data_IF_360840769229
#
_entry.id   IF_360840769229
#
_cell.length_a   1.000
_cell.length_b   1.000
_cell.length_c   1.000
_cell.angle_alpha   90.00
_cell.angle_beta   90.00
_cell.angle_gamma   90.00
#
_symmetry.space_group_name_H-M   'P 1'
#
loop_
_entity.id
_entity.type
_entity.pdbx_description
1 polymer ?
#
# COMPACT_ATOMS: atom_id res chain seq x y z
N UNK A 1 -7.36 19.94 -11.65
CA UNK A 1 -8.10 19.55 -12.35
C UNK A 1 -9.51 18.47 -11.92
N UNK A 2 -10.36 19.44 -12.71
CA UNK A 2 -11.74 19.30 -12.29
C UNK A 2 -12.38 17.97 -11.95
N UNK A 3 -13.23 18.13 -10.92
CA UNK A 3 -13.35 16.62 -9.94
C UNK A 3 -15.11 15.88 -11.32
N UNK A 4 -15.29 16.52 -11.95
CA UNK A 4 -15.94 16.13 -12.88
C UNK A 4 -16.13 15.45 -14.05
N UNK A 5 -14.65 15.70 -14.36
CA UNK A 5 -14.17 15.03 -16.05
C UNK A 5 -13.62 13.66 -15.61
N UNK A 6 -13.46 13.35 -14.39
CA UNK A 6 -12.85 11.98 -13.73
C UNK A 6 -13.45 11.08 -13.69
N UNK A 7 -13.71 10.08 -14.75
CA UNK A 7 -14.54 8.99 -14.60
C UNK A 7 -14.40 7.88 -13.54
N UNK A 8 -15.15 7.14 -13.55
CA UNK A 8 -15.25 6.17 -12.04
C UNK A 8 -13.67 5.83 -11.47
N UNK A 9 -12.83 5.29 -12.31
CA UNK A 9 -11.59 4.66 -11.70
C UNK A 9 -10.84 6.22 -10.72
N UNK A 10 -10.99 7.94 -11.27
CA UNK A 10 -10.37 8.45 -10.46
C UNK A 10 -11.26 9.31 -9.63
N UNK A 11 -12.62 8.61 -9.17
CA UNK A 11 -13.04 9.12 -8.23
C UNK A 11 -13.11 8.16 -7.26
N UNK A 12 -12.46 6.41 -7.23
CA UNK A 12 -12.08 5.73 -6.59
C UNK A 12 -10.67 6.50 -5.92
N UNK A 13 -9.40 6.67 -7.35
CA UNK A 13 -8.53 7.35 -6.78
C UNK A 13 -8.92 8.73 -5.36
N UNK A 14 -9.33 9.05 -5.58
CA UNK A 14 -9.80 10.49 -4.73
C UNK A 14 -10.48 10.03 -3.59
N UNK A 15 -10.76 8.80 -3.55
CA UNK A 15 -12.21 8.25 -2.61
C UNK A 15 -13.46 9.14 -2.31
N UNK A 16 -13.88 9.63 -3.43
CA UNK A 16 -15.05 10.46 -3.57
C UNK A 16 -16.07 9.62 -4.25
N UNK A 17 -16.12 7.99 -4.44
CA UNK A 17 -17.21 7.10 -5.35
C UNK A 17 -18.45 6.95 -4.07
N UNK A 18 -19.56 6.53 -4.76
CA UNK A 18 -19.92 6.06 -3.96
C UNK A 18 -21.29 7.47 -3.32
N UNK A 19 -22.33 7.28 -2.71
CA UNK A 19 -23.41 8.05 -1.77
C UNK A 19 -21.95 8.79 -0.72
N UNK A 20 -22.10 9.82 -0.51
CA UNK A 20 -21.63 10.46 0.81
C UNK A 20 -21.94 10.02 2.37
N UNK A 21 -23.01 9.43 2.32
CA UNK A 21 -23.17 8.48 3.42
C UNK A 21 -22.57 7.25 3.07
N UNK A 22 -21.93 6.86 2.71
CA UNK A 22 -21.86 5.54 2.46
C UNK A 22 -20.16 5.31 2.25
N UNK A 23 -19.30 4.82 2.96
CA UNK A 23 -17.67 4.28 2.58
C UNK A 23 -17.20 4.29 1.53
N UNK A 24 -16.26 5.29 1.25
CA UNK A 24 -15.65 5.02 -0.39
C UNK A 24 -15.00 3.24 -0.69
N UNK A 25 -15.39 2.62 -1.56
CA UNK A 25 -14.73 1.37 -1.65
C UNK A 25 -13.13 0.98 -1.17
N UNK A 26 -12.60 1.76 -1.42
CA UNK A 26 -11.07 1.18 -0.92
C UNK A 26 -10.95 0.96 0.17
N UNK A 27 -11.84 2.39 1.79
CA UNK A 27 -12.15 2.02 2.56
C UNK A 27 -12.85 0.65 3.24
N UNK A 28 -13.79 0.26 2.49
CA UNK A 28 -14.91 -0.66 2.87
C UNK A 28 -14.16 -2.01 2.71
N UNK A 29 -12.77 -2.32 1.41
CA UNK A 29 -12.05 -2.92 1.56
C UNK A 29 -11.06 -3.23 2.63
N UNK A 30 -10.85 -2.20 3.50
CA UNK A 30 -10.27 -2.62 4.89
C UNK A 30 -10.57 -3.16 6.06
N UNK A 31 -11.94 -3.58 5.96
CA UNK A 31 -12.57 -4.40 6.59
C UNK A 31 -13.63 -5.52 6.06
N UNK A 32 -14.07 -6.72 7.21
CA UNK A 32 -15.06 -7.15 6.68
C UNK A 32 -16.60 -6.41 6.49
N UNK A 33 -17.29 -7.16 6.05
CA UNK A 33 -19.10 -7.21 6.06
C UNK A 33 -19.78 -8.38 5.73
N UNK A 34 -20.51 -8.00 6.34
CA UNK A 34 -21.68 -9.43 6.30
C UNK A 34 -21.38 -10.14 4.92
N UNK A 35 -21.79 -9.49 3.84
CA UNK A 35 -21.59 -10.15 2.22
C UNK A 35 -20.27 -10.13 1.67
N UNK A 36 -19.22 -9.60 2.46
CA UNK A 36 -17.76 -9.18 1.72
C UNK A 36 -16.74 -9.88 2.98
N UNK A 37 -15.57 -10.79 2.36
CA UNK A 37 -14.64 -10.82 3.67
C UNK A 37 -13.48 -10.65 3.36
N UNK A 38 -12.93 -8.95 3.08
CA UNK A 38 -11.83 -8.77 2.39
C UNK A 38 -10.61 -8.70 2.92
N UNK A 39 -10.85 -8.57 4.16
CA UNK A 39 -9.69 -9.12 5.50
C UNK A 39 -9.43 -10.17 5.22
N UNK A 40 -10.66 -10.81 5.74
CA UNK A 40 -10.10 -12.22 5.72
C UNK A 40 -9.32 -12.95 4.78
N UNK A 41 -10.34 -12.92 3.68
CA UNK A 41 -9.63 -13.09 2.12
C UNK A 41 -8.52 -12.79 2.32
N UNK A 42 -7.77 -11.19 2.62
CA UNK A 42 -6.48 -11.37 2.44
C UNK A 42 -5.90 -12.01 3.60
N UNK A 43 -6.24 -12.49 4.52
CA UNK A 43 -5.90 -12.67 6.08
C UNK A 43 -5.29 -14.24 5.73
N UNK A 44 -6.01 -14.95 4.42
CA UNK A 44 -5.54 -16.60 4.07
C UNK A 44 -4.98 -16.48 3.09
N UNK A 45 -3.86 -15.74 3.02
CA UNK A 45 -2.64 -15.67 2.07
C UNK A 45 -1.31 -15.83 3.15
N UNK A 46 -0.68 -16.39 3.22
CA UNK A 46 0.53 -17.20 4.13
C UNK A 46 1.30 -16.08 4.24
N UNK A 47 1.80 -15.29 2.65
CA UNK A 47 2.72 -14.47 2.49
C UNK A 47 2.01 -13.02 2.29
N UNK A 48 1.98 -11.95 2.85
CA UNK A 48 1.82 -10.68 2.57
C UNK A 48 2.85 -9.49 2.41
N UNK A 49 2.95 -8.84 1.57
CA UNK A 49 4.43 -8.29 1.22
C UNK A 49 4.13 -6.60 0.36
N UNK A 50 4.44 -5.59 1.07
CA UNK A 50 4.26 -4.17 0.05
C UNK A 50 5.71 -4.10 -0.62
N UNK A 51 5.45 -3.38 -1.49
CA UNK A 51 6.77 -2.56 -1.68
C UNK A 51 6.13 -1.47 -2.31
N UNK A 52 6.92 -0.32 -1.72
CA UNK A 52 6.57 1.72 -1.75
C UNK A 52 7.57 1.86 -2.15
N UNK A 53 7.66 3.49 -2.93
CA UNK A 53 8.52 3.78 -3.01
C UNK A 53 8.32 5.28 -1.68
N UNK A 54 9.44 5.10 -0.84
CA UNK A 54 9.12 6.03 0.10
C UNK A 54 10.12 7.08 -0.06
N UNK A 55 10.54 7.95 -1.28
CA UNK A 55 10.69 8.92 -2.11
C UNK A 55 10.94 9.22 -3.01
N UNK A 56 10.77 9.93 -4.16
CA UNK A 56 10.93 10.70 -5.26
C UNK A 56 9.56 10.09 -6.33
N UNK A 57 8.58 9.58 -5.23
CA UNK A 57 7.22 9.11 -6.30
C UNK A 57 6.21 10.75 -5.63
N UNK A 58 6.43 11.46 -6.40
CA UNK A 58 5.67 12.57 -6.11
C UNK A 58 3.92 12.31 -6.80
N UNK A 59 4.11 11.63 -7.81
CA UNK A 59 2.70 11.53 -8.77
C UNK A 59 1.47 10.77 -8.55
N UNK A 60 1.68 10.10 -6.97
CA UNK A 60 0.33 9.37 -6.68
C UNK A 60 0.83 9.16 -5.25
N UNK A 61 -0.20 9.61 -3.76
CA UNK A 61 0.08 9.75 -2.88
C UNK A 61 1.25 8.91 -2.35
N UNK A 62 2.46 8.84 -2.28
CA UNK A 62 3.15 7.83 -1.11
C UNK A 62 2.75 7.25 0.44
N UNK A 63 1.76 8.36 0.66
CA UNK A 63 1.17 8.07 2.00
C UNK A 63 0.57 6.45 1.96
N UNK A 64 -0.28 5.94 1.17
CA UNK A 64 -1.02 5.14 1.30
C UNK A 64 -0.36 3.66 0.66
N UNK A 65 0.84 3.51 -0.07
CA UNK A 65 1.35 2.15 -0.77
C UNK A 65 2.58 1.54 0.31
N UNK A 66 3.27 2.41 1.29
CA UNK A 66 3.21 1.92 2.42
C UNK A 66 2.30 1.16 3.41
N UNK A 67 1.15 1.67 3.57
CA UNK A 67 0.43 0.96 4.93
C UNK A 67 1.41 1.85 5.80
N UNK A 68 1.62 2.81 6.12
CA UNK A 68 2.07 3.92 6.85
C UNK A 68 1.32 5.13 7.06
N UNK A 69 1.52 5.94 8.54
CA UNK A 69 1.22 7.29 7.85
C UNK A 69 2.45 8.29 7.16
N UNK A 70 2.59 9.40 6.78
CA UNK A 70 3.54 10.09 6.48
C UNK A 70 4.59 10.33 7.53
N UNK A 71 3.71 10.38 8.69
CA UNK A 71 5.09 10.81 9.97
C UNK A 71 5.89 9.75 10.13
N UNK A 72 5.36 8.29 10.08
CA UNK A 72 6.03 7.04 10.14
C UNK A 72 6.92 6.77 9.60
N UNK A 73 7.03 7.40 8.23
CA UNK A 73 8.38 7.10 7.10
C UNK A 73 9.25 7.63 7.34
N UNK A 74 10.15 7.16 8.10
CA UNK A 74 11.49 7.53 8.34
C UNK A 74 11.76 7.55 6.84
N UNK A 75 12.91 8.76 6.66
CA UNK A 75 14.33 8.90 5.46
C UNK A 75 14.98 8.02 5.33
N UNK A 76 14.42 7.57 3.89
CA UNK A 76 15.31 6.35 3.15
C UNK A 76 16.75 6.47 3.66
N UNK A 77 17.40 4.99 4.35
CA UNK A 77 18.95 5.43 3.96
C UNK A 77 19.13 5.24 2.52
N UNK A 78 20.35 6.03 2.56
CA UNK A 78 21.23 5.82 1.67
C UNK A 78 21.95 5.10 0.92
N UNK A 79 21.85 3.86 1.54
CA UNK A 79 22.18 2.67 1.38
C UNK A 79 21.23 1.62 1.43
N UNK A 80 21.81 1.16 -0.04
CA UNK A 80 20.93 -0.18 -0.65
C UNK A 80 20.80 -1.80 0.07
N UNK A 81 20.17 -2.55 0.09
CA UNK A 81 20.58 -3.43 0.56
C UNK A 81 21.28 -4.45 -0.45
N UNK A 82 22.02 -4.94 0.17
CA UNK A 82 23.53 -5.96 -0.42
C UNK A 82 22.94 -7.18 -1.65
N UNK A 83 23.23 -6.45 -2.87
CA UNK A 83 22.53 -7.75 -4.24
C UNK A 83 21.15 -7.19 -4.88
N UNK A 84 20.48 -5.36 -4.05
CA UNK A 84 19.09 -5.55 -4.32
C UNK A 84 19.23 -3.90 -4.58
N UNK A 85 19.61 -3.22 -5.52
CA UNK A 85 19.86 -1.68 -5.97
C UNK A 85 18.84 -1.40 -5.60
N UNK A 86 18.43 -0.21 -5.05
CA UNK A 86 17.63 0.40 -4.92
C UNK A 86 16.12 -0.14 -3.44
N UNK A 87 16.06 -1.25 -3.34
CA UNK A 87 15.46 -1.85 -2.46
C UNK A 87 16.49 -1.39 -0.43
N UNK A 88 16.00 -0.47 -0.11
CA UNK A 88 17.05 0.32 1.04
C UNK A 88 16.22 -0.40 2.44
N UNK A 89 15.27 -0.68 2.82
CA UNK A 89 14.68 -1.48 4.21
C UNK A 89 14.14 -2.49 3.46
N UNK A 90 13.49 -3.72 4.72
CA UNK A 90 12.75 -4.81 4.54
C UNK A 90 12.66 -5.39 5.71
N UNK A 91 11.07 -5.24 6.07
CA UNK A 91 10.68 -5.52 7.43
C UNK A 91 9.72 -6.03 7.57
N UNK A 92 9.45 -6.80 8.75
CA UNK A 92 7.93 -7.45 8.86
C UNK A 92 7.38 -6.52 10.45
N UNK A 93 6.40 -6.11 10.36
CA UNK A 93 5.53 -5.39 10.96
C UNK A 93 4.39 -6.59 11.41
N UNK A 94 4.14 -7.08 12.34
CA UNK A 94 3.02 -8.12 13.00
C UNK A 94 1.58 -7.33 12.66
N UNK A 95 0.26 -8.13 12.84
CA UNK A 95 -0.66 -7.30 13.14
C UNK A 95 -0.69 -6.75 14.12
N UNK A 96 -1.36 -5.16 14.17
CA UNK A 96 -1.89 -4.87 14.90
C UNK A 96 -3.20 -4.35 15.31
N UNK A 97 -3.70 -5.00 16.21
CA UNK A 97 -5.04 -4.91 17.05
C UNK A 97 -5.81 -3.87 17.16
N UNK A 98 -6.41 -3.54 16.24
CA UNK A 98 -7.36 -2.30 15.80
C UNK A 98 -8.61 -2.75 16.01
N UNK A 99 -9.66 -1.98 16.20
CA UNK A 99 -10.90 -2.00 15.94
C UNK A 99 -11.65 -1.72 14.45
N UNK A 100 -12.50 -2.24 14.16
CA UNK A 100 -12.68 -2.35 12.62
C UNK A 100 -13.01 -0.90 12.43
N UNK A 101 -12.20 -0.69 10.93
CA UNK A 101 -12.70 0.94 10.46
C UNK A 101 -14.26 1.58 10.12
N UNK A 102 -13.88 2.62 11.04
CA UNK A 102 -15.63 3.36 11.48
C UNK A 102 -15.19 4.70 10.36
N UNK A 103 -16.59 4.52 9.55
CA UNK A 103 -17.03 5.53 8.60
C UNK A 103 -17.74 6.50 9.60
N UNK A 104 -17.34 7.24 9.95
CA UNK A 104 -17.70 8.39 11.76
C UNK A 104 -18.92 9.27 10.63
N UNK A 105 -20.02 9.63 11.10
CA UNK A 105 -20.98 10.76 10.68
C UNK A 105 -20.12 12.19 9.92
N UNK A 106 -18.83 11.98 10.70
CA UNK A 106 -17.76 13.53 10.46
C UNK A 106 -16.87 13.12 9.22
N UNK A 107 -16.57 11.97 9.21
CA UNK A 107 -16.12 11.75 7.16
C UNK A 107 -17.16 11.53 6.70
N UNK A 108 -18.20 11.27 6.95
CA UNK A 108 -19.45 11.54 5.84
C UNK A 108 -19.83 12.75 5.23
N UNK A 109 -19.72 13.61 6.37
CA UNK A 109 -19.89 15.15 6.20
C UNK A 109 -19.13 15.81 5.07
N UNK A 110 -17.85 14.85 5.66
CA UNK A 110 -16.22 15.82 4.80
C UNK A 110 -15.83 15.62 3.40
N UNK A 111 -16.80 13.63 3.02
CA UNK A 111 -16.88 13.20 1.91
C UNK A 111 -18.06 13.78 1.21
N UNK A 112 -19.14 14.35 2.01
CA UNK A 112 -19.89 15.21 1.30
C UNK A 112 -19.54 16.20 0.67
N UNK A 113 -18.76 17.58 1.18
CA UNK A 113 -17.79 18.44 0.77
C UNK A 113 -17.34 18.57 -0.32
N UNK A 114 -15.95 17.33 -0.31
CA UNK A 114 -15.47 16.99 -0.93
C UNK A 114 -15.67 16.37 -2.64
N UNK A 115 -16.83 16.22 -2.39
CA UNK A 115 -17.94 15.76 -3.42
C UNK A 115 -18.56 17.01 -4.10
N UNK A 116 -18.75 17.85 -3.48
CA UNK A 116 -19.15 19.31 -3.77
C UNK A 116 -18.50 20.27 -4.09
N UNK A 117 -16.99 20.19 -3.62
CA UNK A 117 -15.89 21.42 -3.91
C UNK A 117 -15.30 20.87 -5.33
N UNK A 118 -15.54 22.18 -6.12
CA UNK A 118 -14.76 22.28 -7.34
C UNK A 118 -12.82 22.19 -7.04
N UNK A 119 -12.51 22.53 -5.87
CA UNK A 119 -11.20 23.15 -5.76
C UNK A 119 -10.89 22.31 -4.64
N UNK A 120 -9.16 21.73 -4.57
CA UNK A 120 -8.94 21.34 -2.99
C UNK A 120 -8.48 22.10 -2.43
N UNK A 121 -9.49 21.73 -1.26
CA UNK A 121 -9.72 22.68 0.33
C UNK A 121 -8.71 22.37 1.21
N UNK A 122 -8.81 22.89 2.37
CA UNK A 122 -8.23 22.10 3.95
C UNK A 122 -9.67 21.27 4.35
N UNK A 123 -10.63 21.53 3.66
CA UNK A 123 -11.60 19.72 3.97
C UNK A 123 -11.36 19.04 3.40
N UNK A 124 -11.20 19.28 2.17
CA UNK A 124 -10.47 17.69 1.70
C UNK A 124 -9.54 17.15 2.02
N UNK A 125 -8.22 17.90 2.40
CA UNK A 125 -7.09 17.67 3.38
C UNK A 125 -7.51 16.67 4.49
N UNK A 126 -8.38 17.23 5.47
CA UNK A 126 -8.72 16.65 6.59
C UNK A 126 -9.48 15.51 6.44
N UNK A 127 -10.64 15.42 5.35
CA UNK A 127 -10.92 14.10 4.99
C UNK A 127 -9.78 12.91 4.65
N UNK A 128 -9.35 13.16 3.83
CA UNK A 128 -7.81 12.38 3.34
C UNK A 128 -7.20 11.82 4.35
N UNK A 129 -6.81 12.39 5.31
CA UNK A 129 -6.36 12.45 6.29
C UNK A 129 -6.92 11.53 7.22
N UNK A 130 -8.39 11.69 7.26
CA UNK A 130 -8.92 10.52 8.46
C UNK A 130 -9.52 9.34 7.91
N UNK A 131 -9.60 9.20 6.56
CA UNK A 131 -10.04 7.91 5.56
C UNK A 131 -8.56 7.40 5.45
N UNK A 132 -7.67 7.87 5.07
CA UNK A 132 -6.13 7.21 5.34
C UNK A 132 -5.90 6.57 6.43
N UNK A 133 -6.21 7.54 7.80
CA UNK A 133 -6.20 6.70 8.87
C UNK A 133 -6.52 5.60 9.03
N UNK A 134 -7.90 5.36 8.78
CA UNK A 134 -9.05 4.70 9.17
C UNK A 134 -8.51 3.41 7.92
N UNK A 135 -7.93 3.35 6.80
CA UNK A 135 -7.38 2.75 5.65
C UNK A 135 -6.60 1.97 6.02
N UNK A 136 -5.13 2.59 6.88
CA UNK A 136 -4.00 1.87 7.59
C UNK A 136 -4.41 1.33 8.86
N UNK A 137 -5.27 1.76 9.53
CA UNK A 137 -5.94 1.35 10.67
C UNK A 137 -6.59 -0.38 9.70
N UNK A 138 -7.05 -0.69 9.03
CA UNK A 138 -7.88 -1.74 8.92
C UNK A 138 -7.12 -2.49 8.44
N UNK A 139 -6.05 -1.88 7.23
CA UNK A 139 -5.24 -3.20 6.60
C UNK A 139 -4.20 -3.93 7.60
N UNK A 140 -3.52 -3.14 8.91
CA UNK A 140 -2.55 -3.42 9.80
C UNK A 140 -3.20 -4.40 10.83
N UNK A 141 -4.26 -4.81 10.79
CA UNK A 141 -5.03 -5.89 11.17
C UNK A 141 -4.51 -7.28 10.88
N UNK A 142 -3.52 -7.29 9.45
CA UNK A 142 -2.89 -8.37 9.38
C UNK A 142 -1.36 -7.83 9.20
N UNK A 143 -0.57 -9.13 9.46
CA UNK A 143 0.80 -9.14 9.13
C UNK A 143 1.44 -8.61 7.93
N UNK A 144 2.76 -8.22 7.76
CA UNK A 144 2.81 -7.44 6.39
C UNK A 144 4.68 -7.29 6.67
N UNK A 145 5.25 -8.13 5.60
CA UNK A 145 6.80 -7.78 4.77
C UNK A 145 6.69 -6.24 4.26
N UNK A 146 7.09 -5.78 4.94
CA UNK A 146 7.12 -3.91 4.17
C UNK A 146 8.22 -3.79 3.44
N UNK A 147 8.69 -3.40 2.39
CA UNK A 147 9.71 -3.22 1.34
C UNK A 147 9.87 -1.90 1.20
N UNK A 148 10.52 -1.07 1.60
CA UNK A 148 11.05 0.61 1.17
C UNK A 148 11.83 0.02 0.00
N UNK A 149 11.51 1.39 -0.75
CA UNK A 149 12.29 1.26 -2.69
C UNK A 149 12.45 3.13 -2.58
N UNK A 150 13.52 3.35 -2.74
CA UNK A 150 14.05 4.62 -2.80
C UNK A 150 15.01 4.62 -3.94
N UNK A 151 14.97 5.62 -5.26
CA UNK A 151 15.65 5.86 -6.18
C UNK A 151 16.29 6.98 -6.26
N UNK A 152 17.39 6.94 -5.05
CA UNK A 152 18.23 8.27 -4.57
C UNK A 152 19.52 8.27 -5.36
N UNK A 153 19.47 6.98 -6.31
CA UNK A 153 21.05 6.67 -6.99
C UNK A 153 20.75 6.61 -8.68
N UNK A 154 19.37 6.54 -8.86
CA UNK A 154 19.13 6.44 -10.37
C UNK A 154 19.59 8.22 -11.28
N UNK A 155 19.66 7.46 -12.59
CA UNK A 155 19.98 8.78 -13.32
C UNK A 155 18.55 9.97 -12.91
N UNK A 156 17.54 9.53 -13.04
CA UNK A 156 16.21 10.26 -13.48
C UNK A 156 15.43 10.09 -12.31
N UNK A 157 15.70 9.93 -10.91
CA UNK A 157 14.53 9.59 -9.50
C UNK A 157 13.09 9.70 -9.65
N UNK A 158 12.73 11.02 -10.88
CA UNK A 158 11.44 11.44 -10.88
C UNK A 158 10.47 10.38 -11.56
N UNK A 159 11.35 9.25 -12.24
CA UNK A 159 10.52 7.71 -12.78
C UNK A 159 10.63 6.93 -11.90
N UNK A 160 10.73 7.44 -10.62
CA UNK A 160 10.41 5.90 -9.50
C UNK A 160 8.86 5.36 -9.39
N UNK A 161 7.63 6.21 -9.98
CA UNK A 161 6.58 5.31 -9.97
C UNK A 161 6.74 3.97 -11.68
N UNK A 162 7.61 4.63 -12.53
CA UNK A 162 7.37 3.77 -13.82
C UNK A 162 8.29 2.60 -13.58
N UNK A 163 9.87 3.35 -12.44
CA UNK A 163 10.76 2.41 -12.23
C UNK A 163 10.34 0.93 -11.43
N UNK A 164 9.96 1.48 -10.46
CA UNK A 164 9.00 0.14 -9.49
C UNK A 164 8.58 -1.00 -10.00
N UNK A 165 7.80 -0.74 -11.43
CA UNK A 165 7.63 -1.57 -11.82
C UNK A 165 7.85 -2.17 -13.41
N UNK A 166 9.24 -1.66 -13.77
CA UNK A 166 10.35 -1.71 -15.17
C UNK A 166 8.75 -1.70 -16.07
N UNK A 167 8.50 -0.40 -16.39
CA UNK A 167 7.32 -0.52 -17.01
C UNK A 167 8.03 -0.21 -18.86
N UNK A 168 8.84 0.29 -18.57
CA UNK A 168 9.49 0.08 -20.31
C UNK A 168 11.10 -0.56 -20.04
N UNK A 169 11.85 -1.79 -19.72
CA UNK A 169 13.53 -1.83 -19.76
C UNK A 169 14.46 -1.68 -20.42
N UNK A 170 14.12 -0.70 -21.07
CA UNK A 170 15.32 0.25 -21.77
C UNK A 170 15.50 1.74 -21.03
N UNK A 171 14.34 2.03 -20.16
CA UNK A 171 14.44 3.46 -19.75
C UNK A 171 14.25 3.22 -18.06
N UNK A 172 13.53 1.77 -17.69
CA UNK A 172 13.04 1.90 -16.19
C UNK A 172 14.22 0.65 -15.29
N UNK A 173 15.27 0.15 -16.35
CA UNK A 173 16.17 -0.65 -15.46
C UNK A 173 16.68 -0.47 -14.64
N UNK A 174 16.63 0.79 -13.79
CA UNK A 174 16.66 0.87 -12.66
C UNK A 174 15.87 0.44 -11.75
N UNK A 175 14.71 -0.40 -11.99
CA UNK A 175 13.95 -1.27 -10.85
C UNK A 175 14.10 -2.57 -10.94
N UNK A 176 14.98 -2.79 -11.90
CA UNK A 176 15.37 -3.95 -11.86
C UNK A 176 15.83 -5.05 -10.36
N UNK A 177 16.84 -4.65 -9.52
CA UNK A 177 17.11 -4.75 -8.56
C UNK A 177 15.90 -5.08 -8.04
N UNK A 178 14.82 -4.23 -7.51
CA UNK A 178 13.70 -4.55 -6.89
C UNK A 178 13.07 -5.77 -7.54
N UNK A 179 12.77 -5.82 -8.69
CA UNK A 179 11.59 -7.22 -9.43
C UNK A 179 12.58 -8.14 -9.26
N UNK A 180 14.33 -8.23 -9.06
CA UNK A 180 15.17 -9.62 -8.54
C UNK A 180 14.57 -9.83 -7.29
N UNK A 181 14.34 -9.05 -6.13
CA UNK A 181 14.29 -9.13 -4.63
C UNK A 181 12.75 -9.56 -4.56
N UNK A 182 11.70 -9.11 -5.69
CA UNK A 182 10.48 -9.60 -5.41
C UNK A 182 10.56 -11.60 -6.06
N UNK A 183 11.28 -11.62 -6.48
CA UNK A 183 11.21 -12.84 -7.37
C UNK A 183 11.92 -14.22 -6.25
N UNK A 184 13.09 -13.58 -5.79
CA UNK A 184 14.14 -14.14 -4.81
C UNK A 184 12.94 -14.28 -3.58
N UNK A 185 12.26 -12.96 -3.26
CA UNK A 185 11.20 -13.25 -2.03
C UNK A 185 10.33 -14.75 -2.16
N UNK A 186 9.64 -14.36 -3.05
CA UNK A 186 8.75 -15.82 -3.44
C UNK A 186 9.25 -17.04 -3.80
N UNK A 187 10.59 -17.18 -4.13
CA UNK A 187 10.78 -18.36 -4.45
C UNK A 187 11.72 -19.11 -2.83
N UNK A 188 12.21 -17.56 -2.22
CA UNK A 188 12.63 -18.26 -0.64
C UNK A 188 11.52 -18.99 -0.21
N UNK A 189 10.27 -18.03 0.19
CA UNK A 189 9.14 -18.56 0.91
C UNK A 189 8.70 -19.77 0.40
N UNK A 190 8.56 -20.21 -0.95
CA UNK A 190 8.21 -21.84 -1.87
C UNK A 190 9.31 -22.45 -0.89
N UNK A 191 10.36 -22.51 -0.50
CA UNK A 191 11.81 -23.28 -0.32
C UNK A 191 11.25 -23.26 1.20
N UNK A 192 11.37 -22.26 1.90
CA UNK A 192 10.55 -22.37 3.51
C UNK A 192 9.11 -23.01 3.77
N UNK A 193 8.56 -23.16 2.52
CA UNK A 193 7.04 -23.90 2.35
C UNK A 193 7.24 -25.81 2.46
N UNK A 194 8.25 -25.47 1.43
CA UNK A 194 8.49 -27.41 1.29
C UNK A 194 9.00 -27.84 2.13
N UNK A 195 10.18 -26.84 2.92
CA UNK A 195 11.14 -27.35 4.32
C UNK A 195 9.88 -27.64 5.46
N UNK A 196 9.02 -26.96 5.80
CA UNK A 196 8.14 -27.15 6.67
C UNK A 196 6.82 -28.10 6.84
N UNK A 197 7.01 -28.61 5.13
CA UNK A 197 5.82 -29.38 4.95
C UNK A 197 6.64 -30.96 5.10
N UNK A 198 7.86 -30.96 4.62
CA UNK A 198 8.16 -31.93 4.64
C UNK A 198 8.92 -32.32 6.27
N UNK A 199 9.08 -31.65 6.88
CA UNK A 199 9.22 -31.52 8.84
C UNK A 199 8.11 -31.98 8.91
N UNK A 200 6.74 -32.00 8.70
CA UNK A 200 5.78 -32.90 9.69
C UNK A 200 5.64 -34.02 8.79
N UNK A 201 6.29 -34.79 7.84
CA UNK A 201 6.01 -36.06 7.30
C UNK A 201 7.06 -36.84 7.66
N UNK A 202 8.07 -36.12 8.83
CA UNK A 202 9.45 -37.31 9.16
C UNK A 202 9.44 -37.31 10.83
N UNK A 203 8.36 -36.47 11.44
CA UNK A 203 8.41 -36.54 12.93
C UNK A 203 6.67 -37.83 12.97
N UNK A 204 6.99 -39.20 12.34
CA UNK A 204 6.36 -40.38 12.70
C UNK A 204 7.13 -41.75 12.15
N UNK A 205 7.88 -41.80 12.61
CA UNK A 205 7.99 -43.48 12.74
C UNK A 205 8.77 -44.03 14.20
#
# INVERSE_FOLDING_TARGET
MAPFLIGRTGRQLFLTDGKPNMPPLLLRMTSDCEDRKFISALGAFKCRAVYANVSYDHMVGWRTSSIRRKTELAKPPARSLDGYKHVVNVEYCPPVLSNSPHFLPEAAKAKEAAQKELNMDSSTLEYHEIIEGEMISGLQQLGWRKVDVSFHSAFWPFFAHNNIHVKNEWFHNAGAGVICHVVDSIKQQEKLHGSRSNTFIAASL
#
